data_IF_249948536117
#
_entry.id   IF_249948536117
#
_cell.length_a   1.000
_cell.length_b   1.000
_cell.length_c   1.000
_cell.angle_alpha   90.00
_cell.angle_beta   90.00
_cell.angle_gamma   90.00
#
_symmetry.space_group_name_H-M   'P 1'
#
loop_
_entity.id
_entity.type
_entity.pdbx_description
1 polymer ?
#
# COMPACT_ATOMS: atom_id res chain seq x y z
N UNK A 1 -3.25 -36.19 19.29
CA UNK A 1 -2.41 -34.83 18.56
C UNK A 1 -3.52 -33.75 18.27
N UNK A 2 -5.06 -33.81 18.79
CA UNK A 2 -5.90 -32.67 18.21
C UNK A 2 -6.85 -32.07 19.28
N UNK A 3 -6.07 -31.12 20.21
CA UNK A 3 -6.95 -30.59 21.05
C UNK A 3 -6.62 -28.98 21.54
N UNK A 4 -5.71 -28.90 20.96
CA UNK A 4 -5.05 -27.07 21.52
C UNK A 4 -5.20 -26.13 20.22
N UNK A 5 -4.98 -26.23 18.99
CA UNK A 5 -4.93 -25.41 18.14
C UNK A 5 -6.08 -24.52 17.74
N UNK A 6 -7.06 -24.43 18.81
CA UNK A 6 -8.54 -23.37 18.56
C UNK A 6 -7.80 -22.06 19.05
N UNK A 7 -6.85 -22.22 19.95
CA UNK A 7 -6.56 -21.21 20.41
C UNK A 7 -5.24 -20.07 20.59
N UNK A 8 -4.98 -20.31 19.15
CA UNK A 8 -3.61 -19.50 19.11
C UNK A 8 -4.47 -18.09 18.86
N UNK A 9 -4.11 -17.42 19.79
CA UNK A 9 -4.36 -16.09 19.57
C UNK A 9 -2.90 -15.65 19.06
N UNK A 10 -3.20 -14.93 17.79
CA UNK A 10 -2.24 -14.66 16.72
C UNK A 10 -1.91 -12.93 17.43
N UNK A 11 -0.94 -12.81 18.22
CA UNK A 11 -0.41 -11.23 18.56
C UNK A 11 -0.15 -10.12 17.70
N UNK A 12 -0.83 -10.12 16.56
CA UNK A 12 -1.00 -9.21 15.22
C UNK A 12 -0.93 -7.96 15.48
N UNK A 13 -0.77 -7.45 16.71
CA UNK A 13 -0.77 -5.96 17.33
C UNK A 13 1.26 -5.93 17.86
N UNK A 14 1.45 -6.79 18.62
CA UNK A 14 2.85 -7.23 18.79
C UNK A 14 3.60 -7.36 17.68
N UNK A 15 3.04 -8.33 16.29
CA UNK A 15 4.35 -8.06 15.75
C UNK A 15 4.15 -7.21 14.42
N UNK A 16 3.26 -6.33 14.53
CA UNK A 16 3.23 -4.94 13.65
C UNK A 16 4.38 -3.92 14.77
N UNK A 17 3.82 -3.87 15.75
CA UNK A 17 4.27 -3.05 16.88
C UNK A 17 6.27 -3.27 16.51
N UNK A 18 6.71 -4.69 16.91
CA UNK A 18 7.96 -4.88 16.85
C UNK A 18 8.66 -4.76 15.86
N UNK A 19 7.77 -5.23 14.19
CA UNK A 19 8.22 -4.99 12.56
C UNK A 19 8.65 -3.57 12.77
N UNK A 20 7.85 -2.77 12.98
CA UNK A 20 8.26 -1.24 12.78
C UNK A 20 8.97 -0.92 13.59
N UNK A 21 9.63 -0.94 15.24
CA UNK A 21 10.30 -0.69 16.20
C UNK A 21 11.65 -1.26 14.91
N UNK A 22 11.53 -2.71 14.46
CA UNK A 22 12.76 -3.08 13.93
C UNK A 22 13.27 -2.25 12.66
N UNK A 23 12.52 -2.22 11.63
CA UNK A 23 12.42 -0.89 10.59
C UNK A 23 12.90 0.36 10.79
N UNK A 24 12.33 1.37 11.70
CA UNK A 24 12.63 1.80 11.91
C UNK A 24 14.25 2.29 12.68
N UNK A 25 14.59 1.31 13.15
CA UNK A 25 15.73 1.13 13.78
C UNK A 25 17.16 0.70 12.81
N UNK A 26 16.29 -0.07 11.73
CA UNK A 26 17.26 0.04 10.70
C UNK A 26 17.38 1.33 9.83
N UNK A 27 16.03 1.79 9.38
CA UNK A 27 16.55 2.81 9.00
C UNK A 27 17.35 3.81 9.02
N UNK A 28 17.38 4.47 10.77
CA UNK A 28 18.08 5.46 11.22
C UNK A 28 19.23 4.71 11.60
N UNK A 29 19.80 3.52 11.47
CA UNK A 29 20.58 3.46 11.31
C UNK A 29 21.92 3.22 10.24
N UNK A 30 20.94 3.07 9.15
CA UNK A 30 21.31 3.21 7.58
C UNK A 30 21.65 4.74 7.23
N UNK A 31 20.83 5.56 7.77
CA UNK A 31 21.16 6.75 7.39
C UNK A 31 21.98 7.53 8.14
N UNK A 32 22.49 7.08 9.64
CA UNK A 32 23.33 7.40 10.48
C UNK A 32 25.27 7.15 9.33
N UNK A 33 25.18 5.70 8.90
CA UNK A 33 26.10 5.46 8.08
C UNK A 33 26.28 5.93 7.26
N UNK A 34 25.22 6.00 6.23
CA UNK A 34 25.20 7.35 5.08
C UNK A 34 25.91 8.27 5.31
N UNK A 35 25.62 9.18 6.29
CA UNK A 35 26.30 10.25 6.86
C UNK A 35 27.50 10.15 7.37
N UNK A 36 27.92 9.21 7.99
CA UNK A 36 28.92 9.13 9.27
C UNK A 36 30.07 7.79 8.63
N UNK A 37 29.70 7.10 7.78
CA UNK A 37 30.27 6.29 7.08
C UNK A 37 30.13 5.76 5.90
N UNK A 38 30.34 6.77 4.45
CA UNK A 38 29.94 6.69 3.14
C UNK A 38 30.61 6.03 2.25
N UNK A 39 31.75 5.75 3.00
CA UNK A 39 33.37 4.78 2.05
C UNK A 39 32.95 3.08 2.71
N UNK A 40 32.21 2.81 4.19
CA UNK A 40 31.94 1.48 4.18
C UNK A 40 30.92 0.78 3.41
N UNK A 41 31.48 -0.97 3.43
CA UNK A 41 31.13 -1.46 2.54
C UNK A 41 29.20 -1.71 2.58
N UNK A 42 28.72 -1.89 1.72
CA UNK A 42 26.98 -2.13 1.84
C UNK A 42 26.63 -3.14 2.34
N UNK A 43 27.98 -4.27 2.34
CA UNK A 43 27.84 -5.52 3.02
C UNK A 43 26.83 -5.22 4.80
N UNK A 44 27.49 -4.32 5.00
CA UNK A 44 27.15 -4.14 6.83
C UNK A 44 25.62 -3.83 6.82
N UNK A 45 25.08 -3.03 5.76
CA UNK A 45 23.92 -2.46 5.55
C UNK A 45 22.67 -4.32 5.75
N UNK A 46 23.32 -4.91 4.72
CA UNK A 46 22.71 -6.20 4.92
C UNK A 46 22.83 -7.32 6.09
N UNK A 47 23.95 -7.02 6.66
CA UNK A 47 23.72 -7.93 8.14
C UNK A 47 23.04 -6.91 9.28
N UNK A 48 22.68 -5.22 9.36
CA UNK A 48 22.16 -5.00 9.90
C UNK A 48 20.57 -5.26 9.63
N UNK A 49 20.00 -5.67 8.80
CA UNK A 49 18.90 -6.26 8.43
C UNK A 49 18.69 -7.01 9.06
N UNK A 50 19.44 -8.18 8.75
CA UNK A 50 19.58 -9.90 9.10
C UNK A 50 19.34 -9.54 10.81
N UNK A 51 20.51 -8.93 11.19
CA UNK A 51 20.31 -8.55 12.97
C UNK A 51 19.00 -7.74 13.05
N UNK A 52 18.58 -6.98 13.18
CA UNK A 52 17.13 -6.57 12.98
C UNK A 52 16.07 -7.27 13.20
N UNK A 53 15.80 -7.83 11.98
CA UNK A 53 15.01 -8.97 11.93
C UNK A 53 15.23 -10.91 12.81
N UNK A 54 16.12 -10.83 13.04
CA UNK A 54 16.60 -11.78 13.76
C UNK A 54 16.30 -11.01 15.77
N UNK A 55 16.55 -9.95 15.41
CA UNK A 55 16.01 -9.49 16.95
C UNK A 55 14.45 -8.91 17.50
N UNK A 56 14.03 -8.79 16.28
CA UNK A 56 12.36 -8.99 16.28
C UNK A 56 11.92 -10.01 16.26
N UNK A 57 12.33 -11.37 15.17
CA UNK A 57 11.97 -12.52 15.61
C UNK A 57 12.26 -13.21 17.37
N UNK A 58 13.16 -12.86 17.45
CA UNK A 58 13.40 -13.48 18.81
C UNK A 58 12.65 -12.66 20.29
N UNK A 59 12.32 -11.29 19.88
CA UNK A 59 11.47 -10.20 20.95
C UNK A 59 10.04 -11.05 20.30
N UNK A 60 10.15 -11.54 19.68
CA UNK A 60 8.28 -11.68 19.50
C UNK A 60 8.04 -13.42 19.93
N UNK A 61 9.25 -13.89 19.82
CA UNK A 61 9.01 -15.50 20.17
C UNK A 61 9.07 -15.35 21.50
N UNK A 62 9.86 -14.36 22.35
CA UNK A 62 9.70 -14.02 23.76
C UNK A 62 8.28 -13.48 24.18
N UNK A 63 7.81 -12.62 23.30
CA UNK A 63 6.57 -12.35 24.14
C UNK A 63 5.34 -12.90 23.64
N UNK A 64 5.57 -14.48 22.86
CA UNK A 64 4.26 -15.51 23.03
C UNK A 64 4.62 -16.58 23.41
N UNK A 65 5.70 -16.19 24.10
CA UNK A 65 6.34 -17.37 25.38
C UNK A 65 6.56 -19.31 24.57
N UNK A 66 6.82 -18.69 23.53
CA UNK A 66 7.11 -19.48 22.28
C UNK A 66 9.27 -19.99 21.73
N UNK A 67 9.51 -21.40 21.78
CA UNK A 67 10.49 -21.40 21.50
C UNK A 67 10.68 -20.71 19.57
N UNK A 68 12.16 -20.97 19.88
CA UNK A 68 12.22 -20.65 18.06
C UNK A 68 11.63 -21.31 16.91
N UNK A 69 11.30 -21.98 17.17
CA UNK A 69 10.57 -23.30 16.16
C UNK A 69 8.87 -23.22 16.25
N UNK A 70 8.73 -23.17 17.47
CA UNK A 70 6.94 -22.76 17.84
C UNK A 70 6.63 -21.49 16.84
N UNK A 71 7.72 -20.21 17.20
CA UNK A 71 7.34 -19.01 16.73
C UNK A 71 7.14 -19.19 15.24
N UNK A 72 8.00 -19.96 14.73
CA UNK A 72 8.26 -20.02 13.30
C UNK A 72 6.51 -20.99 12.96
N UNK A 73 6.45 -21.86 13.90
CA UNK A 73 4.57 -22.56 12.99
C UNK A 73 3.58 -21.43 13.48
N UNK A 74 3.56 -20.75 14.45
CA UNK A 74 2.87 -19.77 14.92
C UNK A 74 2.74 -18.64 13.74
N UNK A 75 3.90 -18.08 12.64
CA UNK A 75 3.66 -17.40 12.07
C UNK A 75 3.63 -18.26 10.56
N UNK A 76 4.18 -19.46 10.64
CA UNK A 76 3.05 -19.82 9.03
C UNK A 76 1.76 -20.38 9.49
N UNK A 77 1.12 -20.71 10.75
CA UNK A 77 0.31 -21.20 10.23
C UNK A 77 -0.96 -19.27 10.83
N UNK A 78 -0.32 -18.46 11.02
CA UNK A 78 -0.84 -17.05 10.62
C UNK A 78 -1.09 -16.87 9.19
N UNK A 79 0.13 -17.28 7.96
CA UNK A 79 -0.01 -16.79 6.93
C UNK A 79 -0.96 -18.54 5.89
N UNK A 80 -0.73 -19.52 6.55
CA UNK A 80 -1.44 -20.92 6.07
C UNK A 80 -2.15 -21.26 7.12
N UNK A 81 -3.59 -21.01 7.23
CA UNK A 81 -4.37 -21.29 8.41
C UNK A 81 -5.44 -22.42 8.27
N UNK A 82 -5.00 -22.90 7.26
CA UNK A 82 -5.83 -24.01 6.91
C UNK A 82 -6.91 -24.16 6.33
N UNK A 83 -7.65 -22.69 6.61
CA UNK A 83 -8.28 -23.01 5.71
C UNK A 83 -9.12 -22.67 4.21
N UNK A 84 -9.95 -23.14 3.07
CA UNK A 84 -10.25 -23.60 1.90
C UNK A 84 -9.81 -21.45 1.26
N UNK A 85 -10.51 -20.73 2.18
CA UNK A 85 -10.68 -19.56 2.12
C UNK A 85 -9.10 -18.80 1.73
N UNK A 86 -8.73 -18.94 2.94
CA UNK A 86 -6.99 -18.54 2.78
C UNK A 86 -6.69 -18.46 1.87
N UNK A 87 -6.67 -20.16 1.57
CA UNK A 87 -5.48 -20.81 0.52
C UNK A 87 -6.40 -20.03 -0.83
N UNK A 88 -7.78 -19.72 -1.55
CA UNK A 88 -8.12 -19.02 -2.65
C UNK A 88 -7.55 -17.66 -2.55
N UNK A 89 -7.42 -16.66 -1.52
CA UNK A 89 -7.14 -15.75 -0.91
C UNK A 89 -5.78 -15.11 -1.59
N UNK A 90 -4.88 -16.01 -0.98
CA UNK A 90 -3.32 -16.31 -0.58
C UNK A 90 -2.86 -16.84 -2.64
N UNK A 91 -3.62 -17.66 -3.37
CA UNK A 91 -3.37 -17.96 -4.44
C UNK A 91 -3.68 -16.99 -5.34
N UNK A 92 -4.70 -15.93 -4.98
CA UNK A 92 -5.23 -14.64 -6.07
C UNK A 92 -4.62 -13.77 -5.42
N UNK A 93 -3.64 -13.70 -4.93
CA UNK A 93 -2.24 -12.72 -4.30
C UNK A 93 -1.65 -13.02 -4.65
N UNK A 94 -0.65 -14.06 -4.83
CA UNK A 94 0.00 -14.54 -5.54
C UNK A 94 -0.20 -14.26 -7.26
N UNK A 95 -0.89 -14.48 -7.55
CA UNK A 95 -1.45 -14.19 -8.84
C UNK A 95 -1.50 -12.63 -9.03
N UNK A 96 -2.09 -12.42 -8.77
CA UNK A 96 -1.48 -10.34 -8.50
C UNK A 96 -0.11 -9.88 -8.46
N UNK A 97 0.32 -10.57 -7.50
CA UNK A 97 2.35 -10.72 -7.44
C UNK A 97 3.02 -11.19 -8.81
N UNK A 98 3.04 -12.09 -9.04
CA UNK A 98 3.69 -12.44 -10.61
C UNK A 98 2.90 -11.85 -11.85
N UNK A 99 2.05 -11.26 -11.36
CA UNK A 99 1.17 -10.40 -13.31
C UNK A 99 2.17 -8.91 -12.84
N UNK A 100 2.11 -8.40 -11.54
CA UNK A 100 2.82 -7.15 -11.65
C UNK A 100 4.65 -7.31 -11.90
N UNK A 101 4.81 -8.26 -11.57
CA UNK A 101 6.42 -8.89 -11.89
C UNK A 101 6.72 -8.51 -13.13
N UNK A 102 6.01 -9.93 -13.80
CA UNK A 102 5.38 -10.30 -15.50
C UNK A 102 5.28 -8.74 -16.39
N UNK A 103 4.53 -7.99 -15.61
CA UNK A 103 4.10 -6.73 -16.69
C UNK A 103 5.10 -5.14 -16.37
N UNK A 104 6.23 -5.42 -15.14
CA UNK A 104 7.36 -4.79 -14.96
C UNK A 104 8.56 -5.55 -16.26
N UNK A 105 8.35 -6.58 -16.20
CA UNK A 105 9.64 -6.64 -16.92
C UNK A 105 9.10 -6.96 -18.49
N UNK A 106 8.02 -6.97 -18.86
CA UNK A 106 7.26 -6.26 -20.18
C UNK A 106 7.62 -5.35 -20.82
N UNK A 107 7.22 -4.28 -19.40
CA UNK A 107 8.01 -2.66 -20.11
C UNK A 107 9.34 -2.01 -19.75
N UNK A 108 9.95 -2.70 -18.79
CA UNK A 108 11.57 -2.98 -19.07
C UNK A 108 12.36 -3.72 -20.48
N UNK A 109 11.48 -4.59 -21.37
CA UNK A 109 12.17 -5.20 -22.36
C UNK A 109 11.76 -4.61 -23.86
N UNK A 110 10.64 -3.58 -23.35
CA UNK A 110 10.54 -2.62 -24.38
C UNK A 110 10.93 -1.24 -24.00
N UNK A 111 12.00 -1.27 -23.39
CA UNK A 111 13.00 0.11 -23.07
C UNK A 111 12.39 1.47 -23.33
N UNK A 112 11.12 1.73 -23.03
CA UNK A 112 10.25 2.51 -23.57
C UNK A 112 9.88 3.03 -21.63
N UNK A 113 9.82 4.28 -21.30
CA UNK A 113 9.68 5.03 -20.38
C UNK A 113 7.96 4.87 -19.87
N UNK A 114 7.65 4.19 -18.56
CA UNK A 114 6.34 4.12 -18.73
C UNK A 114 5.34 5.08 -18.73
N UNK A 115 4.35 5.56 -19.11
CA UNK A 115 3.48 5.93 -18.95
C UNK A 115 2.70 5.92 -17.53
N UNK A 116 1.49 7.09 -17.90
CA UNK A 116 0.66 6.99 -16.31
C UNK A 116 -0.65 5.86 -16.75
N UNK A 117 -1.10 5.43 -17.46
CA UNK A 117 -1.73 4.20 -17.65
C UNK A 117 -1.16 2.88 -17.19
N UNK A 118 0.01 2.55 -18.04
CA UNK A 118 0.69 1.75 -16.85
C UNK A 118 1.18 1.90 -15.78
N UNK A 119 1.44 3.29 -14.83
CA UNK A 119 1.19 3.39 -13.53
C UNK A 119 -0.40 2.98 -12.96
N UNK A 120 -1.24 2.63 -13.35
CA UNK A 120 -2.62 2.69 -13.13
C UNK A 120 -2.82 0.86 -13.24
N UNK A 121 -2.18 -0.14 -13.32
CA UNK A 121 -1.86 -1.42 -13.63
C UNK A 121 -1.81 -1.62 -12.38
N UNK A 122 -0.46 -0.99 -11.13
CA UNK A 122 -0.29 -1.11 -10.01
C UNK A 122 -1.65 -0.62 -9.29
N UNK A 123 -2.41 0.35 -9.07
CA UNK A 123 -3.68 1.00 -8.80
C UNK A 123 -4.83 -0.04 -8.45
N UNK A 124 -4.83 -0.98 -9.70
CA UNK A 124 -5.49 -1.47 -10.58
C UNK A 124 -5.17 -3.07 -9.38
N UNK A 125 -4.08 -3.32 -9.56
CA UNK A 125 -3.05 -4.73 -8.41
C UNK A 125 -3.90 -4.64 -7.20
N UNK A 126 -3.28 -3.24 -6.53
CA UNK A 126 -3.44 -3.10 -5.23
C UNK A 126 -4.70 -3.25 -4.95
N UNK A 127 -5.70 -2.24 -5.45
CA UNK A 127 -7.61 -2.09 -5.23
C UNK A 127 -7.80 -3.63 -5.25
N UNK A 128 -7.30 -5.05 -6.23
CA UNK A 128 -7.85 -6.22 -6.25
C UNK A 128 -7.28 -6.86 -4.88
N UNK A 129 -6.50 -6.85 -4.36
CA UNK A 129 -5.50 -7.18 -3.01
C UNK A 129 -6.63 -6.79 -1.97
N UNK A 130 -7.07 -5.18 -1.43
CA UNK A 130 -7.45 -4.92 -0.79
C UNK A 130 -9.31 -5.47 -0.75
N UNK A 131 -9.53 -4.86 -1.70
CA UNK A 131 -11.47 -5.59 -1.67
C UNK A 131 -11.32 -6.86 -1.80
N UNK A 132 -10.42 -8.09 -2.23
CA UNK A 132 -10.35 -9.19 -2.10
C UNK A 132 -10.17 -9.74 -0.68
N UNK A 133 -9.11 -8.83 0.38
CA UNK A 133 -9.01 -8.66 1.36
C UNK A 133 -9.89 -8.60 2.53
N UNK A 134 -10.33 -7.23 1.86
CA UNK A 134 -11.44 -6.76 3.17
C UNK A 134 -12.60 -7.82 3.36
N UNK A 135 -13.30 -8.00 2.22
CA UNK A 135 -14.20 -9.48 1.97
C UNK A 135 -14.24 -10.46 2.79
N UNK A 136 -12.51 -10.93 2.66
CA UNK A 136 -12.74 -12.18 3.15
C UNK A 136 -11.50 -12.32 4.05
N UNK A 137 -10.85 -11.61 4.47
CA UNK A 137 -9.58 -11.21 5.97
C UNK A 137 -9.54 -10.12 6.31
N UNK A 138 -9.80 -9.09 7.02
CA UNK A 138 -9.04 -7.99 7.15
C UNK A 138 -8.34 -7.46 8.24
N UNK A 139 -8.13 -8.64 9.00
CA UNK A 139 -7.31 -8.84 10.21
C UNK A 139 -5.90 -8.88 9.54
N UNK A 140 -5.76 -10.10 8.57
CA UNK A 140 -4.78 -10.65 7.51
C UNK A 140 -3.99 -9.13 6.58
N UNK A 141 -5.35 -8.96 6.34
CA UNK A 141 -5.01 -8.13 5.36
C UNK A 141 -4.36 -6.56 5.85
N UNK A 142 -4.86 -6.30 6.96
CA UNK A 142 -4.41 -4.80 7.83
C UNK A 142 -2.90 -5.39 8.20
N UNK A 143 -2.48 -6.43 8.28
CA UNK A 143 -0.89 -7.08 9.11
C UNK A 143 -0.19 -6.84 7.51
N UNK A 144 -0.67 -7.25 6.32
CA UNK A 144 0.31 -7.72 5.18
C UNK A 144 0.27 -6.53 4.57
N UNK A 145 -0.67 -5.42 4.99
CA UNK A 145 -0.51 -3.91 4.68
C UNK A 145 0.69 -3.31 5.07
N UNK A 146 1.09 -3.35 6.66
CA UNK A 146 1.76 -2.74 7.45
C UNK A 146 3.44 -3.74 6.63
N UNK A 147 3.47 -5.02 6.75
CA UNK A 147 4.61 -5.55 6.72
C UNK A 147 4.88 -4.81 4.62
N UNK A 148 4.30 -5.18 3.80
CA UNK A 148 4.04 -5.21 2.96
C UNK A 148 4.74 -3.26 2.58
N UNK A 149 4.25 -1.94 3.57
CA UNK A 149 4.85 -0.69 3.72
C UNK A 149 6.25 -1.19 4.11
N UNK A 150 6.53 -1.90 4.57
CA UNK A 150 8.06 -1.73 5.49
C UNK A 150 8.68 -2.52 4.63
N UNK A 151 8.02 -3.31 3.73
CA UNK A 151 9.42 -4.25 2.72
C UNK A 151 9.26 -2.97 1.99
N UNK A 152 8.76 -2.13 0.85
CA UNK A 152 9.17 -1.46 0.12
C UNK A 152 9.75 0.06 0.70
N UNK A 153 9.58 0.61 1.95
CA UNK A 153 10.65 1.53 2.84
C UNK A 153 12.03 0.75 2.63
N UNK A 154 12.29 -0.53 2.94
CA UNK A 154 13.44 -1.18 3.33
C UNK A 154 14.38 -1.50 1.29
N UNK A 155 13.01 -1.37 0.47
CA UNK A 155 13.60 -1.78 -1.17
C UNK A 155 13.88 -0.58 -1.78
N UNK A 156 13.29 0.84 -1.44
CA UNK A 156 14.08 2.00 -1.63
C UNK A 156 15.52 1.95 -0.81
N UNK A 157 15.37 2.06 0.20
CA UNK A 157 17.12 2.11 0.71
C UNK A 157 17.88 1.23 0.49
N UNK A 158 17.70 0.59 -0.09
CA UNK A 158 18.41 -0.80 -0.54
C UNK A 158 19.04 0.09 -2.39
N UNK A 159 18.33 0.79 -3.02
CA UNK A 159 17.59 0.96 -3.68
C UNK A 159 18.70 2.67 -4.22
N UNK A 160 18.32 3.16 -3.28
CA UNK A 160 18.72 4.29 -3.37
C UNK A 160 20.02 4.73 -2.73
N UNK A 161 20.63 3.61 -1.73
CA UNK A 161 21.84 3.62 -1.31
C UNK A 161 22.82 2.71 -1.97
N UNK A 162 22.23 2.43 -3.11
CA UNK A 162 23.11 1.28 -3.82
C UNK A 162 23.72 0.01 -2.94
N UNK A 163 22.73 -0.61 -2.52
CA UNK A 163 23.40 -1.89 -1.65
C UNK A 163 23.34 -3.17 -2.74
N UNK A 164 24.22 -3.57 -2.60
CA UNK A 164 25.01 -4.61 -3.52
C UNK A 164 23.97 -6.16 -2.94
N UNK A 165 23.68 -7.36 -3.04
CA UNK A 165 23.49 -7.25 -4.78
C UNK A 165 21.89 -6.55 -5.18
N UNK A 166 21.39 -6.14 -4.50
CA UNK A 166 20.25 -5.87 -4.77
C UNK A 166 19.82 -4.56 -5.75
N UNK A 167 20.67 -3.10 -5.78
CA UNK A 167 20.73 -2.19 -6.26
C UNK A 167 20.49 -1.96 -7.91
N UNK A 168 21.27 -2.92 -8.43
CA UNK A 168 20.71 -3.05 -10.12
C UNK A 168 19.48 -3.17 -10.66
N UNK A 169 19.41 -4.79 -9.76
CA UNK A 169 18.06 -5.45 -9.89
C UNK A 169 16.63 -4.17 -9.56
N UNK A 170 16.93 -3.66 -8.34
CA UNK A 170 16.07 -2.51 -8.17
C UNK A 170 15.73 -1.41 -8.82
N UNK A 171 16.90 -0.71 -9.24
CA UNK A 171 16.96 0.35 -10.16
C UNK A 171 16.10 -0.16 -11.67
N UNK A 172 16.51 -1.06 -12.27
CA UNK A 172 16.23 -1.75 -13.27
C UNK A 172 14.80 -1.83 -12.82
N UNK A 173 14.02 -2.45 -12.14
CA UNK A 173 12.40 -2.46 -12.22
C UNK A 173 11.87 -1.02 -11.81
N UNK A 174 12.33 -0.36 -10.95
CA UNK A 174 11.79 0.71 -10.30
C UNK A 174 11.68 1.98 -11.80
N UNK A 175 13.04 2.05 -12.02
CA UNK A 175 13.34 3.62 -12.72
C UNK A 175 12.22 3.55 -14.19
N UNK A 176 12.25 2.90 -14.39
CA UNK A 176 11.64 2.92 -15.93
C UNK A 176 9.94 3.64 -15.56
N UNK A 177 9.21 3.49 -14.12
CA UNK A 177 8.30 4.07 -13.85
C UNK A 177 8.41 5.37 -12.97
N UNK A 178 9.33 5.86 -13.25
CA UNK A 178 9.48 7.36 -12.15
C UNK A 178 8.28 8.54 -13.47
N UNK A 179 7.78 9.37 -12.48
CA UNK A 179 6.72 10.13 -12.88
C UNK A 179 7.23 11.52 -12.59
N UNK A 180 6.48 13.05 -12.75
CA UNK A 180 7.06 14.13 -12.25
C UNK A 180 7.06 14.30 -10.71
N UNK A 181 6.38 12.92 -9.82
CA UNK A 181 6.88 13.24 -8.55
C UNK A 181 8.00 12.61 -7.87
N UNK A 182 8.41 11.55 -8.84
CA UNK A 182 10.17 10.73 -7.82
C UNK A 182 11.05 11.62 -9.04
N UNK A 183 11.92 11.53 -7.95
CA UNK A 183 13.65 11.36 -8.84
C UNK A 183 14.10 10.15 -8.86
N UNK A 184 15.65 9.93 -9.51
CA UNK A 184 16.70 8.95 -9.77
C UNK A 184 16.54 8.23 -8.38
N UNK A 185 17.02 9.59 -7.45
CA UNK A 185 17.85 9.27 -6.07
C UNK A 185 16.65 9.39 -5.19
N UNK A 186 15.38 9.63 -5.26
CA UNK A 186 14.26 9.07 -4.07
C UNK A 186 12.79 8.68 -5.08
N UNK A 187 12.23 7.45 -5.11
CA UNK A 187 11.08 7.31 -5.46
C UNK A 187 9.83 6.76 -4.63
N UNK A 188 9.15 7.28 -4.14
CA UNK A 188 7.78 7.41 -2.77
C UNK A 188 6.85 6.91 -3.30
N UNK A 189 6.45 7.21 -5.13
CA UNK A 189 4.83 6.72 -5.21
C UNK A 189 4.85 5.35 -5.19
N UNK A 190 5.45 4.22 -4.81
CA UNK A 190 5.08 3.32 -4.57
C UNK A 190 4.48 2.58 -3.23
N UNK A 191 5.63 3.59 -2.51
CA UNK A 191 5.33 3.31 -0.96
C UNK A 191 4.21 4.24 -0.60
N UNK A 192 3.67 5.55 -1.10
CA UNK A 192 2.45 6.24 -1.14
C UNK A 192 1.24 5.84 -1.78
N UNK A 193 1.28 5.04 -2.70
CA UNK A 193 0.33 4.35 -3.10
C UNK A 193 -0.51 3.32 -1.98
N UNK A 194 1.09 2.31 -1.33
CA UNK A 194 0.42 1.39 -0.23
C UNK A 194 0.35 1.68 0.70
N UNK A 195 0.71 3.44 1.53
CA UNK A 195 0.24 3.88 2.42
C UNK A 195 -0.86 4.29 2.42
N UNK A 196 -1.35 5.06 1.39
CA UNK A 196 -3.04 5.61 0.88
C UNK A 196 -3.45 4.32 0.61
N UNK A 197 -3.89 2.97 0.40
CA UNK A 197 -4.40 2.34 0.20
C UNK A 197 -4.91 1.63 1.34
N UNK A 198 -3.55 1.31 2.04
CA UNK A 198 -3.90 0.57 3.20
C UNK A 198 -4.02 2.17 4.61
N UNK A 199 -4.45 2.70 4.55
CA UNK A 199 -4.75 4.37 5.59
C UNK A 199 -5.44 3.60 6.48
N UNK A 200 -6.70 3.65 5.54
CA UNK A 200 -7.84 3.47 6.63
C UNK A 200 -8.06 2.70 6.83
N UNK A 201 -7.79 1.62 6.59
CA UNK A 201 -7.54 0.35 7.91
C UNK A 201 -6.45 0.68 9.01
N UNK A 202 -5.20 1.08 8.95
CA UNK A 202 -4.37 1.92 9.92
C UNK A 202 -4.92 2.53 10.95
N UNK A 203 -5.94 3.74 10.33
CA UNK A 203 -6.59 4.81 11.24
C UNK A 203 -7.86 3.38 12.30
N UNK A 204 -8.51 2.64 11.98
CA UNK A 204 -9.54 2.35 12.23
C UNK A 204 -9.25 1.23 13.72
N UNK A 205 -9.07 1.57 14.54
CA UNK A 205 -8.70 1.10 16.11
C UNK A 205 -9.75 0.21 16.23
N UNK A 206 -11.08 0.28 16.09
CA UNK A 206 -11.90 -0.63 16.52
C UNK A 206 -11.40 -2.18 15.46
N UNK A 207 -11.10 -2.26 14.60
CA UNK A 207 -11.25 -3.61 14.01
C UNK A 207 -9.80 -4.39 14.54
N UNK A 208 -8.81 -3.75 15.49
CA UNK A 208 -8.29 -4.53 16.44
C UNK A 208 -8.40 -4.86 17.90
N UNK A 209 -9.57 -4.10 18.10
CA UNK A 209 -10.04 -4.03 19.85
C UNK A 209 -11.53 -4.18 19.81
N UNK A 210 -12.25 -4.13 18.53
CA UNK A 210 -14.05 -4.72 18.97
C UNK A 210 -13.93 -5.68 18.29
N UNK A 211 -14.72 -6.64 19.23
CA UNK A 211 -15.65 -8.01 18.88
C UNK A 211 -16.81 -7.30 18.10
N UNK A 212 -17.06 -6.09 17.71
CA UNK A 212 -18.30 -5.22 16.88
C UNK A 212 -17.98 -4.78 15.67
N UNK A 213 -16.99 -5.33 15.21
CA UNK A 213 -16.22 -4.42 13.39
C UNK A 213 -17.22 -4.90 13.05
N UNK A 214 -17.02 -4.23 11.94
CA UNK A 214 -18.25 -4.16 10.91
C UNK A 214 -17.68 -3.28 9.13
N UNK A 215 -17.51 -3.99 8.74
CA UNK A 215 -17.38 -3.33 7.30
C UNK A 215 -17.96 -2.10 6.84
N UNK A 216 -17.34 -1.12 6.60
CA UNK A 216 -17.74 -0.20 6.19
C UNK A 216 -17.00 0.91 4.76
N UNK A 217 -17.97 1.48 4.25
CA UNK A 217 -17.09 2.71 2.69
C UNK A 217 -16.28 3.06 3.46
N UNK A 218 -16.08 3.27 4.50
CA UNK A 218 -14.63 3.88 4.72
C UNK A 218 -13.14 3.28 4.61
N UNK A 219 -13.54 1.66 4.73
CA UNK A 219 -12.34 0.80 4.58
C UNK A 219 -12.12 0.73 3.56
N UNK A 220 -12.54 1.41 2.52
CA UNK A 220 -12.85 1.35 1.13
C UNK A 220 -12.08 2.74 0.41
N UNK A 221 -11.97 3.41 1.12
CA UNK A 221 -11.22 5.25 0.92
C UNK A 221 -10.48 5.14 -0.37
N UNK A 222 -9.41 4.27 0.51
CA UNK A 222 -7.80 4.23 -0.55
C UNK A 222 -8.45 3.15 -1.74
N UNK A 223 -8.77 2.34 -1.89
CA UNK A 223 -9.49 1.71 -3.49
C UNK A 223 -10.65 3.04 -4.08
N UNK A 224 -11.73 3.51 -3.33
CA UNK A 224 -12.11 4.10 -4.17
C UNK A 224 -11.64 5.55 -4.66
N UNK A 225 -11.20 6.23 -4.05
CA UNK A 225 -10.42 7.20 -4.34
C UNK A 225 -9.09 7.45 -5.34
N UNK A 226 -7.69 6.66 -4.68
CA UNK A 226 -7.08 6.08 -5.70
C UNK A 226 -7.21 5.37 -6.56
N UNK A 227 -7.26 4.45 -6.23
CA UNK A 227 -7.40 2.76 -6.77
C UNK A 227 -8.66 3.40 -8.28
N UNK A 228 -9.61 3.64 -7.95
CA UNK A 228 -10.33 4.08 -8.91
C UNK A 228 -10.76 5.78 -9.31
N UNK A 229 -11.34 6.70 -8.30
CA UNK A 229 -11.17 7.63 -8.79
C UNK A 229 -9.84 8.65 -9.53
N UNK A 230 -8.66 8.04 -9.09
CA UNK A 230 -7.63 9.05 -9.19
C UNK A 230 -7.02 8.48 -10.90
N UNK A 231 -7.26 6.93 -10.66
CA UNK A 231 -6.81 5.99 -12.26
C UNK A 231 -8.30 6.45 -13.13
N UNK A 232 -9.68 6.61 -12.78
CA UNK A 232 -10.20 7.25 -14.21
C UNK A 232 -10.22 9.06 -14.57
N UNK A 233 -9.61 9.58 -13.45
CA UNK A 233 -9.12 11.24 -13.46
C UNK A 233 -7.66 11.06 -14.72
N UNK A 234 -6.73 10.40 -14.63
CA UNK A 234 -5.63 10.07 -15.36
C UNK A 234 -5.94 9.92 -16.23
N UNK A 235 -6.78 8.59 -16.83
CA UNK A 235 -7.38 7.90 -17.97
C UNK A 235 -8.07 9.16 -19.09
N UNK A 236 -9.44 9.25 -18.28
CA UNK A 236 -10.02 10.26 -18.74
C UNK A 236 -9.53 11.76 -19.17
N UNK A 237 -9.03 11.73 -18.13
CA UNK A 237 -8.09 13.40 -18.43
C UNK A 237 -6.97 13.52 -19.70
N UNK A 238 -6.06 12.72 -19.86
CA UNK A 238 -5.33 12.56 -20.96
C UNK A 238 -5.93 12.24 -22.25
N UNK A 239 -6.69 11.41 -21.72
CA UNK A 239 -7.55 10.83 -23.48
C UNK A 239 -9.02 12.14 -24.06
N UNK A 240 -9.11 12.29 -23.24
CA UNK A 240 -10.58 13.33 -23.44
C UNK A 240 -10.69 14.95 -23.23
N UNK A 241 -9.22 15.05 -22.07
CA UNK A 241 -9.19 16.54 -21.44
C UNK A 241 -8.92 17.93 -22.60
N UNK A 242 -9.90 18.31 -22.40
CA UNK A 242 -9.66 20.16 -23.22
C UNK A 242 -9.77 21.70 -22.44
N UNK A 243 -10.44 20.89 -21.03
CA UNK A 243 -10.40 22.32 -20.45
C UNK A 243 -9.67 22.13 -19.50
N UNK A 244 -8.75 22.72 -19.25
CA UNK A 244 -7.63 22.50 -17.92
C UNK A 244 -8.63 23.25 -16.38
N UNK A 245 -8.25 23.10 -15.27
CA UNK A 245 -8.82 23.23 -14.04
C UNK A 245 -8.29 24.83 -14.10
N UNK A 246 -9.49 25.80 -13.76
CA UNK A 246 -9.25 27.35 -13.36
C UNK A 246 -8.49 27.48 -12.96
N UNK A 247 -8.54 26.83 -11.50
CA UNK A 247 -7.79 27.68 -10.50
C UNK A 247 -6.97 26.72 -9.47
N UNK A 248 -6.27 26.48 -10.15
CA UNK A 248 -4.61 25.63 -9.70
C UNK A 248 -4.03 26.06 -9.39
N UNK A 249 -3.45 25.73 -7.69
CA UNK A 249 -2.86 26.67 -6.93
C UNK A 249 -1.29 25.75 -8.22
N UNK A 250 -0.82 26.90 -8.56
CA UNK A 250 0.82 27.18 -9.14
C UNK A 250 0.64 27.15 -10.98
N UNK A 251 1.83 26.74 -11.45
CA UNK A 251 2.13 26.76 -13.03
C UNK A 251 1.18 25.73 -13.87
N UNK A 252 0.41 26.14 -14.39
CA UNK A 252 0.00 25.11 -15.45
C UNK A 252 -0.57 23.95 -15.45
N UNK A 253 -1.39 23.91 -14.11
CA UNK A 253 -1.96 22.18 -13.57
C UNK A 253 -2.03 21.42 -14.76
N UNK A 254 -1.75 20.05 -15.24
CA UNK A 254 -2.02 19.37 -16.34
C UNK A 254 -3.43 18.96 -15.89
N UNK A 255 -4.78 19.11 -14.97
CA UNK A 255 -5.66 18.57 -14.52
C UNK A 255 -6.51 19.40 -15.32
N UNK A 256 -7.51 18.72 -15.42
CA UNK A 256 -8.52 18.87 -16.18
C UNK A 256 -9.85 18.35 -15.83
N UNK A 257 -10.90 19.21 -16.02
CA UNK A 257 -12.83 19.28 -15.74
C UNK A 257 -13.42 18.13 -16.28
N UNK A 258 -12.83 17.48 -17.02
CA UNK A 258 -13.49 16.10 -17.32
C UNK A 258 -12.79 15.48 -16.80
N UNK A 259 -11.17 14.99 -16.03
CA UNK A 259 -10.77 14.40 -15.62
C UNK A 259 -11.80 14.36 -13.96
N UNK A 260 -11.94 15.58 -13.29
CA UNK A 260 -12.47 15.80 -12.19
C UNK A 260 -13.46 14.80 -12.50
N UNK A 261 -14.65 15.14 -13.12
CA UNK A 261 -15.98 14.81 -13.52
C UNK A 261 -15.93 13.08 -13.58
N UNK A 262 -14.89 12.41 -14.35
CA UNK A 262 -15.09 11.38 -14.37
C UNK A 262 -14.48 10.81 -12.94
N UNK A 263 -13.35 11.56 -11.94
CA UNK A 263 -13.44 10.74 -10.78
C UNK A 263 -14.43 11.12 -9.75
N UNK A 264 -15.46 12.09 -9.78
CA UNK A 264 -16.13 12.22 -8.52
C UNK A 264 -16.94 11.19 -8.82
N UNK A 265 -17.57 11.12 -10.08
CA UNK A 265 -18.90 9.82 -10.69
C UNK A 265 -18.39 8.25 -10.80
N UNK A 266 -17.29 8.11 -10.88
CA UNK A 266 -16.27 6.49 -11.19
C UNK A 266 -16.61 6.71 -9.57
N UNK A 267 -16.60 7.12 -9.00
CA UNK A 267 -16.13 6.89 -7.23
C UNK A 267 -17.24 6.07 -6.61
N UNK A 268 -18.66 7.42 -7.06
CA UNK A 268 -19.62 6.56 -6.36
C UNK A 268 -20.29 5.23 -6.97
N UNK A 269 -20.25 5.26 -8.47
CA UNK A 269 -20.32 3.78 -9.32
C UNK A 269 -19.60 2.90 -8.67
N UNK A 270 -18.31 2.69 -8.53
CA UNK A 270 -17.91 2.01 -7.94
C UNK A 270 -17.93 1.30 -6.64
N UNK A 271 -18.30 2.49 -5.44
CA UNK A 271 -19.25 1.55 -4.47
C UNK A 271 -20.01 1.36 -4.35
N UNK A 272 -21.09 1.78 -5.43
CA UNK A 272 -22.57 1.33 -5.46
C UNK A 272 -22.47 -0.33 -5.91
N UNK A 273 -21.58 -0.70 -6.64
CA UNK A 273 -20.97 -1.83 -7.58
C UNK A 273 -20.66 -2.69 -6.03
N UNK A 274 -19.49 -2.04 -4.93
CA UNK A 274 -18.97 -3.02 -4.11
C UNK A 274 -19.80 -3.39 -2.76
N UNK A 275 -20.98 -2.33 -3.02
CA UNK A 275 -21.93 -2.30 -1.98
C UNK A 275 -22.91 -3.01 -2.14
N UNK A 276 -23.40 -3.40 -3.32
CA UNK A 276 -24.72 -3.92 -4.26
C UNK A 276 -25.82 -2.95 -4.19
N UNK A 277 -25.60 -1.61 -4.80
CA UNK A 277 -26.33 -0.51 -4.83
C UNK A 277 -27.68 -0.39 -3.92
N UNK A 278 -27.14 -0.34 -2.19
CA UNK A 278 -28.14 -0.63 -1.37
C UNK A 278 -28.98 1.13 -0.31
N UNK A 279 -27.67 1.94 -0.98
CA UNK A 279 -27.79 3.31 -1.27
C UNK A 279 -27.07 4.14 -1.36
N UNK A 280 -27.15 5.37 -2.35
CA UNK A 280 -26.27 6.51 -2.20
C UNK A 280 -26.15 7.37 -0.81
N UNK A 281 -24.95 7.31 0.33
CA UNK A 281 -24.39 7.95 1.48
C UNK A 281 -24.34 8.97 1.40
N UNK A 282 -24.89 10.41 1.95
CA UNK A 282 -24.34 11.37 1.99
C UNK A 282 -22.49 11.61 2.29
N UNK A 283 -22.26 10.78 2.61
CA UNK A 283 -20.82 10.85 3.15
C UNK A 283 -20.20 10.32 2.09
N UNK A 284 -20.28 9.09 1.38
CA UNK A 284 -20.01 8.96 -0.11
C UNK A 284 -19.82 9.93 -1.05
N UNK A 285 -21.06 10.59 -1.19
CA UNK A 285 -20.93 11.73 -1.88
C UNK A 285 -19.84 12.87 -1.87
N UNK A 286 -19.88 13.16 -0.21
CA UNK A 286 -18.71 14.46 0.33
C UNK A 286 -17.41 13.56 0.32
N UNK A 287 -17.45 12.42 0.38
CA UNK A 287 -15.95 12.00 0.01
C UNK A 287 -15.70 12.04 -1.01
N UNK A 288 -16.06 11.66 -2.28
CA UNK A 288 -15.98 11.87 -3.61
C UNK A 288 -15.57 13.44 -4.37
N UNK A 289 -16.74 13.85 -3.89
CA UNK A 289 -16.34 15.48 -3.52
C UNK A 289 -14.63 16.13 -3.69
N UNK A 290 -14.92 15.94 -2.09
CA UNK A 290 -12.90 15.93 -1.48
C UNK A 290 -12.25 15.46 -1.87
N UNK A 291 -12.44 14.43 -2.58
CA UNK A 291 -11.08 13.51 -2.97
C UNK A 291 -10.93 14.01 -4.25
N UNK A 292 -11.92 14.41 -5.36
CA UNK A 292 -11.50 14.78 -6.43
C UNK A 292 -11.46 16.82 -6.78
N UNK A 293 -12.16 16.92 -5.36
CA UNK A 293 -11.02 18.77 -5.20
C UNK A 293 -9.97 18.43 -4.97
N UNK A 294 -9.04 18.03 -4.07
CA UNK A 294 -8.05 17.50 -3.73
C UNK A 294 -6.96 16.94 -5.08
N UNK A 295 -7.80 16.29 -5.60
CA UNK A 295 -7.25 15.78 -6.92
C UNK A 295 -6.67 16.96 -7.91
N UNK A 296 -7.33 17.57 -7.93
CA UNK A 296 -7.38 19.32 -9.18
C UNK A 296 -6.51 20.26 -8.03
N UNK A 297 -6.28 20.10 -7.33
CA UNK A 297 -5.29 21.05 -6.41
C UNK A 297 -3.55 20.70 -6.21
N UNK A 298 -3.78 19.01 -6.24
CA UNK A 298 -2.55 18.03 -5.95
C UNK A 298 -1.56 18.30 -7.12
N UNK A 299 -0.55 18.70 -7.52
CA UNK A 299 0.49 18.21 -8.40
C UNK A 299 1.48 17.33 -7.88
N UNK A 300 1.69 16.64 -6.70
CA UNK A 300 2.51 15.31 -6.20
C UNK A 300 1.74 15.10 -4.82
N UNK A 301 1.93 13.89 -4.36
CA UNK A 301 1.70 13.44 -3.05
C UNK A 301 0.47 12.95 -3.41
N UNK A 302 -0.37 12.80 -4.30
CA UNK A 302 -1.84 12.17 -4.51
C UNK A 302 -2.30 10.48 -3.79
N UNK A 303 -1.45 9.92 -4.13
CA UNK A 303 -1.92 8.77 -3.76
C UNK A 303 -1.85 8.21 -1.80
N UNK A 304 -1.39 9.72 -1.63
CA UNK A 304 -1.70 9.59 -0.40
C UNK A 304 -2.32 10.66 0.40
N UNK A 305 -2.17 11.98 -0.35
CA UNK A 305 -3.22 12.76 0.20
C UNK A 305 -4.64 12.71 -0.12
N UNK A 306 -4.82 12.17 -1.31
CA UNK A 306 -6.72 12.11 -1.73
C UNK A 306 -6.98 11.01 -0.52
N UNK A 307 -6.46 10.12 -0.75
CA UNK A 307 -7.17 8.67 0.50
C UNK A 307 -7.03 9.30 1.85
N UNK A 308 -6.05 9.58 2.44
CA UNK A 308 -6.18 10.76 3.78
C UNK A 308 -7.39 11.85 3.55
N UNK A 309 -7.60 12.24 2.97
CA UNK A 309 -9.10 13.28 2.63
C UNK A 309 -10.10 12.55 2.84
N UNK A 310 -10.56 11.44 1.59
CA UNK A 310 -11.18 9.96 1.77
C UNK A 310 -12.15 9.94 3.36
N UNK A 311 -10.68 9.24 3.71
CA UNK A 311 -10.55 8.45 4.74
C UNK A 311 -11.54 9.81 6.14
N UNK A 312 -10.91 10.55 6.15
CA UNK A 312 -11.12 11.79 7.43
C UNK A 312 -12.56 12.24 6.71
N UNK A 313 -13.09 11.95 5.88
CA UNK A 313 -14.63 12.64 5.64
C UNK A 313 -15.30 11.57 6.07
N UNK A 314 -14.85 10.44 5.43
CA UNK A 314 -16.31 8.87 5.88
C UNK A 314 -15.94 8.90 7.63
N UNK A 315 -14.45 8.76 8.38
CA UNK A 315 -14.76 9.25 9.74
C UNK A 315 -15.60 10.25 10.57
N UNK A 316 -15.44 11.34 9.78
CA UNK A 316 -16.30 12.37 10.49
C UNK A 316 -18.10 12.03 9.82
N UNK A 317 -18.46 11.70 9.10
CA UNK A 317 -19.66 11.58 8.64
C UNK A 317 -20.34 10.34 7.98
N UNK A 318 -19.86 9.10 8.50
CA UNK A 318 -20.16 8.06 8.64
C UNK A 318 -20.65 7.34 9.77
#
# INVERSE_FOLDING_TARGET
MNKDFNSIVYNDKALIGISWIATCSFVVMTLIRKRRFPCESSLIINIYLGLAVFAAYFLFACLVESDLKGTLLILLFRVFDGTYKRLCLLLFWLLCAIESILFSIMINCRQRKANTTHRKFFHLTISLIVISGLYNDPLFLALSGHLMLQIFIIIEIFRNQRIEPWSNFLDQMFLIFIDGQDSRDLILTPIFLLAGMFLPLFLDTTMLYSPHWTLKQRHFSGVLSVGVGDSFAAIVGSRFGRIPWPFGFGNKSRKTIEGSIAMFFTQIIASEIIFGFCSLSPSLILSAMVSTIAEAQLNSGDNLIIPFCSAITFYLFE
#
